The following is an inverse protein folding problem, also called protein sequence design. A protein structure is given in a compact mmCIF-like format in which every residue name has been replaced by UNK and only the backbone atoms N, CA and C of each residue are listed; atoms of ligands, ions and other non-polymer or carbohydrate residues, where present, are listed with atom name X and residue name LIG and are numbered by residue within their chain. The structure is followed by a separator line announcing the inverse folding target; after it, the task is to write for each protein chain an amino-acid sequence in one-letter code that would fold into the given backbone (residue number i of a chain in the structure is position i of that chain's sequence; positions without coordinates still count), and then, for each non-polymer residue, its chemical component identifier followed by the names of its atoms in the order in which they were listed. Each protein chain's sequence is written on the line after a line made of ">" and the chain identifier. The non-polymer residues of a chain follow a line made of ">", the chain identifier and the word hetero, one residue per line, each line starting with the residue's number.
data_IF_797245107770
#
_entry.id   IF_797245107770
#
_cell.length_a   1.000
_cell.length_b   1.000
_cell.length_c   1.000
_cell.angle_alpha   90.00
_cell.angle_beta   90.00
_cell.angle_gamma   90.00
#
_symmetry.space_group_name_H-M   'P 1'
#
loop_
_entity.id
_entity.type
_entity.pdbx_description
1 polymer ?
#
# COMPACT_ATOMS: atom_id res chain seq x y z
N UNK A 1 -10.15 7.99 31.17
CA UNK A 1 -10.83 6.80 32.14
C UNK A 1 -11.70 6.09 31.63
N UNK A 2 -13.20 6.42 31.00
CA UNK A 2 -13.92 5.93 29.66
C UNK A 2 -12.95 4.95 28.83
N UNK A 3 -12.27 5.74 28.25
CA UNK A 3 -11.55 5.02 27.05
C UNK A 3 -10.79 3.43 27.13
N UNK A 4 -10.09 3.39 28.24
CA UNK A 4 -9.60 2.25 29.08
C UNK A 4 -10.53 1.23 29.19
N UNK A 5 -11.90 1.69 30.11
CA UNK A 5 -13.08 1.00 30.45
C UNK A 5 -13.89 0.03 29.57
N UNK A 6 -13.91 0.62 27.97
CA UNK A 6 -14.27 0.55 27.14
C UNK A 6 -13.78 -0.67 26.44
N UNK A 7 -12.35 -0.05 26.05
CA UNK A 7 -11.39 -0.90 25.75
C UNK A 7 -11.09 -1.91 26.47
N UNK A 8 -11.00 -2.36 27.84
CA UNK A 8 -10.99 -3.53 27.84
C UNK A 8 -12.10 -4.19 28.26
N UNK A 9 -13.24 -3.72 27.86
CA UNK A 9 -14.51 -4.12 27.64
C UNK A 9 -14.28 -5.50 26.48
N UNK A 10 -14.17 -4.39 25.42
CA UNK A 10 -14.12 -4.81 23.63
C UNK A 10 -13.09 -5.57 23.59
N UNK A 11 -11.65 -5.88 24.74
CA UNK A 11 -10.62 -6.66 24.37
C UNK A 11 -11.52 -8.19 25.04
N UNK A 12 -12.04 -7.98 25.95
CA UNK A 12 -12.97 -9.45 26.16
C UNK A 12 -13.96 -10.24 25.35
N UNK A 13 -14.60 -9.06 24.21
CA UNK A 13 -15.50 -9.93 23.55
C UNK A 13 -14.99 -10.90 22.52
N UNK A 14 -16.06 -12.03 23.11
CA UNK A 14 -15.81 -13.19 22.42
C UNK A 14 -15.49 -13.06 21.46
N UNK A 15 -14.90 -12.70 20.60
CA UNK A 15 -14.26 -12.34 18.94
C UNK A 15 -13.98 -13.27 18.14
N UNK A 16 -12.85 -14.14 18.78
CA UNK A 16 -12.02 -14.63 17.38
C UNK A 16 -12.20 -16.29 18.20
N UNK A 17 -12.71 -16.92 17.91
CA UNK A 17 -12.23 -18.70 18.04
C UNK A 17 -11.39 -19.15 17.43
N UNK A 18 -10.62 -18.65 16.95
CA UNK A 18 -8.89 -18.65 16.42
C UNK A 18 -8.00 -19.12 17.83
N UNK A 19 -7.69 -19.84 18.06
CA UNK A 19 -6.74 -20.25 18.76
C UNK A 19 -5.58 -18.96 19.56
N UNK A 20 -5.31 -17.66 18.94
CA UNK A 20 -4.67 -16.98 19.39
C UNK A 20 -6.01 -15.65 19.26
N UNK A 21 -6.02 -15.25 20.23
CA UNK A 21 -6.70 -14.07 20.51
C UNK A 21 -5.70 -12.72 19.86
N UNK A 22 -6.71 -12.20 19.01
CA UNK A 22 -6.27 -11.19 18.02
C UNK A 22 -5.40 -10.18 18.88
N UNK A 23 -4.83 -9.47 18.85
CA UNK A 23 -4.28 -8.23 19.44
C UNK A 23 -4.63 -7.24 19.37
N UNK A 24 -5.41 -6.76 20.23
CA UNK A 24 -6.31 -5.55 20.63
C UNK A 24 -5.40 -4.34 20.41
N UNK A 25 -5.90 -3.46 19.57
CA UNK A 25 -5.03 -2.14 19.30
C UNK A 25 -6.11 -1.01 19.67
N UNK A 26 -5.19 -0.22 20.23
CA UNK A 26 -6.21 1.17 20.85
C UNK A 26 -5.65 2.53 19.76
N UNK A 27 -5.86 3.10 19.00
CA UNK A 27 -5.80 4.56 18.45
C UNK A 27 -6.31 5.34 19.34
N UNK A 28 -5.64 6.51 19.70
CA UNK A 28 -5.49 7.75 20.06
C UNK A 28 -5.52 8.41 18.70
N UNK A 29 -6.62 9.52 18.44
CA UNK A 29 -6.45 10.49 17.19
C UNK A 29 -6.55 11.70 18.05
N UNK A 30 -5.70 12.64 17.98
CA UNK A 30 -6.26 14.19 18.84
C UNK A 30 -5.63 15.47 17.72
N UNK A 31 -7.10 16.13 17.37
CA UNK A 31 -6.60 17.28 16.42
C UNK A 31 -6.71 18.59 17.25
N UNK A 32 -6.02 19.32 17.36
CA UNK A 32 -6.03 20.97 17.73
C UNK A 32 -5.66 21.90 16.83
N UNK A 33 -6.70 22.74 16.04
CA UNK A 33 -5.80 24.50 15.43
C UNK A 33 -4.99 24.91 16.32
N UNK A 34 -4.19 25.70 16.23
CA UNK A 34 -3.39 27.14 16.91
C UNK A 34 -4.40 27.88 17.19
N UNK A 35 -3.69 29.26 18.01
CA UNK A 35 -4.49 30.28 18.38
C UNK A 35 -5.12 31.30 17.85
N UNK A 36 -4.82 31.13 16.37
CA UNK A 36 -5.47 31.83 15.12
C UNK A 36 -6.22 30.83 14.12
N UNK A 37 -5.94 29.79 14.33
CA UNK A 37 -6.65 28.47 13.54
C UNK A 37 -6.15 28.59 12.10
N UNK A 38 -4.58 29.31 12.03
CA UNK A 38 -3.87 29.14 10.49
C UNK A 38 -3.54 27.55 10.57
N UNK A 39 -3.39 27.30 11.60
CA UNK A 39 -2.41 25.46 11.53
C UNK A 39 -2.92 24.29 12.29
N UNK A 40 -3.50 23.61 11.61
CA UNK A 40 -3.79 22.59 12.26
C UNK A 40 -2.88 20.94 12.81
N UNK A 41 -2.49 20.81 13.68
CA UNK A 41 -2.10 19.77 13.65
C UNK A 41 -3.02 18.63 14.41
N UNK A 42 -2.34 17.09 13.67
CA UNK A 42 -2.97 15.76 13.81
C UNK A 42 -1.96 15.17 14.62
N UNK A 43 -2.47 14.69 15.76
CA UNK A 43 -1.06 13.84 16.68
C UNK A 43 -2.40 12.23 17.08
N UNK A 44 -1.59 11.37 16.40
CA UNK A 44 -1.96 10.00 16.43
C UNK A 44 -1.16 8.89 17.84
N UNK A 45 -1.16 8.65 18.49
CA UNK A 45 -0.86 7.26 19.10
C UNK A 45 -1.33 5.83 19.48
N UNK A 46 -0.55 5.04 19.00
CA UNK A 46 -1.17 3.36 18.79
C UNK A 46 -0.51 3.04 20.23
N UNK A 47 -1.88 2.09 20.70
CA UNK A 47 -1.38 1.32 22.13
C UNK A 47 -2.05 0.25 21.51
N UNK A 48 -0.62 -1.24 21.78
CA UNK A 48 -1.49 -2.65 22.22
C UNK A 48 -1.82 -2.76 23.64
N UNK A 49 -3.41 -3.20 23.48
CA UNK A 49 -4.35 -3.53 24.83
C UNK A 49 -3.73 -4.57 25.13
N UNK A 50 -3.25 -5.27 26.32
CA UNK A 50 -2.75 -5.90 27.22
C UNK A 50 -3.71 -6.09 28.45
N UNK A 51 -5.09 -6.74 27.82
CA UNK A 51 -5.81 -7.31 29.13
C UNK A 51 -5.73 -8.66 29.21
N UNK A 52 -5.91 -9.00 30.95
CA UNK A 52 -5.87 -10.24 31.08
C UNK A 52 -7.45 -10.11 31.79
N UNK A 53 -8.01 -11.09 31.87
CA UNK A 53 -9.43 -11.79 33.41
C UNK A 53 -9.01 -10.58 34.59
N UNK A 54 -7.55 -11.07 35.28
CA UNK A 54 -7.59 -10.72 36.76
C UNK A 54 -6.82 -9.32 37.04
N UNK A 55 -6.31 -8.50 35.80
CA UNK A 55 -5.22 -7.63 35.63
C UNK A 55 -5.90 -6.46 34.96
N UNK A 56 -5.75 -5.49 35.56
CA UNK A 56 -6.10 -4.20 34.76
C UNK A 56 -5.66 -3.56 33.16
N UNK A 57 -6.19 -2.72 32.75
CA UNK A 57 -5.89 -2.58 31.46
C UNK A 57 -4.48 -2.16 31.52
N UNK A 58 -2.98 -2.56 30.55
CA UNK A 58 -2.20 -2.08 30.18
C UNK A 58 -1.69 -2.05 29.01
N UNK A 59 -1.80 -0.36 28.70
CA UNK A 59 -1.80 0.07 27.26
C UNK A 59 0.04 0.33 27.08
N UNK A 60 0.09 -0.33 26.02
CA UNK A 60 1.99 -0.60 25.71
C UNK A 60 2.07 0.31 24.23
N UNK A 61 2.59 1.63 24.41
CA UNK A 61 2.88 2.16 23.23
C UNK A 61 3.08 1.61 21.85
N UNK A 62 3.05 1.73 20.67
CA UNK A 62 3.30 1.22 19.46
C UNK A 62 3.70 2.04 18.66
N UNK A 63 4.98 1.62 17.78
CA UNK A 63 5.21 2.63 16.55
C UNK A 63 4.42 2.16 14.95
N UNK A 64 3.51 3.32 14.61
CA UNK A 64 2.93 3.08 13.54
C UNK A 64 3.78 3.50 12.27
N UNK A 65 4.34 2.56 11.38
CA UNK A 65 5.11 2.90 10.15
C UNK A 65 4.05 2.91 9.15
N UNK A 66 3.99 3.98 8.45
CA UNK A 66 3.41 4.59 7.74
C UNK A 66 3.89 4.02 6.32
N UNK A 67 3.40 2.94 5.29
CA UNK A 67 4.55 2.74 4.33
C UNK A 67 4.18 3.79 3.34
N UNK A 68 5.40 4.32 2.62
CA UNK A 68 5.37 5.29 1.95
C UNK A 68 6.35 4.60 0.13
N UNK A 69 6.22 5.26 -0.70
CA UNK A 69 7.51 4.59 -2.46
C UNK A 69 8.35 5.06 -1.77
N UNK A 70 8.81 6.21 -0.84
CA UNK A 70 10.39 6.36 -1.12
C UNK A 70 11.20 5.44 -0.08
N UNK A 71 10.21 4.85 0.56
CA UNK A 71 11.02 3.81 1.62
C UNK A 71 11.16 2.44 0.62
N UNK A 72 10.80 2.51 -0.72
CA UNK A 72 11.47 1.23 -1.70
C UNK A 72 11.84 2.14 -2.84
N UNK A 73 11.90 3.20 -3.11
CA UNK A 73 12.54 3.74 -4.20
C UNK A 73 14.00 3.62 -4.34
N UNK A 74 14.95 2.83 -3.28
CA UNK A 74 16.32 3.10 -3.26
C UNK A 74 16.84 1.90 -4.34
N UNK A 75 16.25 1.63 -5.44
CA UNK A 75 16.92 1.09 -5.83
C UNK A 75 16.91 1.19 -8.00
N UNK A 76 18.15 1.91 -8.41
CA UNK A 76 18.93 1.53 -9.68
C UNK A 76 18.03 2.87 -10.54
N UNK A 77 18.86 3.81 -10.28
CA UNK A 77 19.28 4.45 -11.69
C UNK A 77 19.79 3.48 -12.99
N UNK A 78 18.97 4.34 -14.29
CA UNK A 78 19.02 2.93 -14.75
C UNK A 78 20.43 3.23 -15.48
N UNK A 79 20.89 2.05 -15.41
CA UNK A 79 22.19 1.87 -16.21
C UNK A 79 22.49 2.28 -17.84
N UNK A 80 22.55 3.05 -18.24
CA UNK A 80 22.97 3.03 -19.41
C UNK A 80 24.21 1.81 -19.53
N UNK A 81 24.08 0.85 -20.60
CA UNK A 81 24.74 -0.02 -21.05
C UNK A 81 25.45 0.79 -22.37
N UNK A 82 26.25 1.14 -22.14
CA UNK A 82 27.07 1.89 -23.28
C UNK A 82 27.65 0.35 -23.93
N UNK A 83 26.92 0.54 -25.69
CA UNK A 83 28.51 -0.86 -25.78
C UNK A 83 29.36 -0.41 -26.10
N UNK A 84 30.27 -0.82 -25.43
CA UNK A 84 31.70 -0.61 -26.35
C UNK A 84 31.95 -1.68 -27.17
N UNK A 85 31.96 -1.19 -28.74
CA UNK A 85 31.99 -1.45 -29.89
C UNK A 85 33.62 -1.96 -29.80
N UNK A 86 33.76 -3.15 -30.12
CA UNK A 86 35.73 -3.17 -30.09
C UNK A 86 35.95 -2.60 -31.43
N UNK A 87 36.59 -1.69 -31.66
CA UNK A 87 37.36 -1.17 -32.90
C UNK A 87 37.76 -2.32 -33.81
N UNK A 88 37.75 -2.94 -35.38
CA UNK A 88 38.08 -3.60 -35.80
C UNK A 88 39.51 -3.20 -36.05
N UNK A 89 40.71 -4.24 -36.03
CA UNK A 89 41.68 -4.09 -36.56
C UNK A 89 41.68 -3.47 -37.96
N UNK A 90 42.39 -3.46 -38.77
CA UNK A 90 42.73 -2.31 -40.32
C UNK A 90 43.35 -3.98 -40.89
N UNK A 91 42.89 -4.39 -41.92
CA UNK A 91 43.34 -5.14 -42.99
C UNK A 91 43.87 -6.47 -43.19
N UNK A 92 43.59 -7.43 -43.54
CA UNK A 92 43.85 -8.54 -43.77
C UNK A 92 43.63 -9.78 -44.23
N UNK A 93 43.57 -10.00 -45.59
CA UNK A 93 42.58 -11.17 -46.29
C UNK A 93 42.49 -12.89 -45.24
N UNK A 94 41.67 -13.51 -45.38
CA UNK A 94 41.48 -14.64 -45.60
C UNK A 94 40.62 -15.64 -45.02
N UNK A 95 39.74 -16.07 -45.99
CA UNK A 95 39.00 -17.16 -45.64
C UNK A 95 37.07 -16.65 -44.82
N UNK A 96 36.53 -17.59 -45.72
CA UNK A 96 34.97 -17.64 -44.86
C UNK A 96 34.61 -18.76 -44.07
N UNK A 97 34.63 -18.06 -42.97
CA UNK A 97 33.77 -19.02 -42.11
C UNK A 97 32.74 -19.65 -42.26
N UNK A 98 32.03 -21.07 -42.44
CA UNK A 98 30.63 -21.46 -42.39
C UNK A 98 30.02 -20.90 -41.17
N UNK A 99 28.99 -19.86 -41.50
CA UNK A 99 28.66 -19.65 -40.16
C UNK A 99 27.33 -20.37 -39.76
N UNK A 100 28.05 -20.99 -38.48
CA UNK A 100 26.42 -21.96 -37.88
C UNK A 100 26.21 -20.41 -37.11
N UNK A 101 24.96 -19.96 -37.21
CA UNK A 101 24.33 -18.80 -36.85
C UNK A 101 23.73 -19.00 -35.34
N UNK A 102 24.55 -19.78 -34.46
CA UNK A 102 24.00 -19.22 -32.98
C UNK A 102 23.57 -18.37 -32.52
N UNK A 103 22.42 -18.27 -32.48
CA UNK A 103 21.41 -16.81 -31.93
C UNK A 103 22.31 -16.31 -30.68
N UNK A 104 22.64 -14.86 -31.40
CA UNK A 104 23.83 -14.50 -29.92
C UNK A 104 22.92 -14.31 -28.94
N UNK A 105 23.49 -14.52 -27.31
CA UNK A 105 22.48 -14.60 -26.44
C UNK A 105 22.54 -13.29 -26.22
N UNK A 106 22.99 -12.06 -26.27
CA UNK A 106 22.68 -10.85 -26.13
C UNK A 106 20.87 -10.37 -27.17
N UNK A 107 20.75 -11.43 -28.10
CA UNK A 107 19.80 -11.16 -29.28
C UNK A 107 17.96 -11.74 -27.94
N UNK A 108 18.92 -12.65 -27.42
CA UNK A 108 17.47 -13.89 -26.13
C UNK A 108 17.33 -12.60 -25.24
N UNK A 109 18.24 -12.25 -24.71
CA UNK A 109 18.35 -11.93 -23.45
C UNK A 109 17.14 -10.64 -23.63
N UNK A 110 17.57 -9.60 -24.76
CA UNK A 110 16.75 -8.33 -25.59
C UNK A 110 15.40 -8.74 -25.36
N UNK A 111 14.83 -9.76 -26.07
CA UNK A 111 13.93 -10.01 -26.24
C UNK A 111 13.00 -10.72 -25.08
N UNK A 112 13.67 -11.47 -24.09
CA UNK A 112 13.05 -12.01 -22.57
C UNK A 112 12.82 -10.65 -21.82
N UNK A 113 13.42 -9.81 -21.87
CA UNK A 113 13.55 -8.34 -21.25
C UNK A 113 12.46 -7.63 -22.03
N UNK A 114 12.28 -7.46 -23.19
CA UNK A 114 11.02 -7.12 -23.73
C UNK A 114 9.55 -7.47 -23.41
N UNK A 115 9.86 -8.97 -23.52
CA UNK A 115 8.83 -9.77 -23.02
C UNK A 115 8.19 -9.55 -21.57
N UNK A 116 9.32 -9.41 -20.72
CA UNK A 116 9.13 -9.49 -19.32
C UNK A 116 8.33 -7.78 -19.13
N UNK A 117 8.84 -6.38 -19.78
CA UNK A 117 8.20 -5.53 -20.00
C UNK A 117 6.99 -5.44 -20.33
N UNK A 118 6.85 -5.77 -21.75
CA UNK A 118 5.08 -6.09 -21.66
C UNK A 118 3.92 -6.72 -20.94
N UNK A 119 4.71 -7.68 -20.20
CA UNK A 119 4.00 -8.44 -19.59
C UNK A 119 3.63 -7.57 -17.94
N UNK A 120 4.26 -7.12 -17.61
CA UNK A 120 4.77 -5.78 -16.38
C UNK A 120 3.58 -4.78 -16.76
N UNK A 121 3.56 -3.95 -18.13
CA UNK A 121 2.84 -3.59 -18.79
C UNK A 121 1.16 -3.63 -18.62
N UNK A 122 1.02 -5.09 -18.91
CA UNK A 122 -0.04 -5.64 -19.11
C UNK A 122 -1.24 -5.76 -17.66
N UNK A 123 -0.09 -6.68 -16.45
CA UNK A 123 -0.67 -6.50 -15.41
C UNK A 123 -0.73 -5.00 -14.93
N UNK A 124 0.06 -4.02 -15.15
CA UNK A 124 -0.34 -2.76 -14.63
C UNK A 124 -1.77 -2.18 -14.96
N UNK A 125 -1.95 -2.43 -16.84
CA UNK A 125 -2.82 -2.28 -17.34
C UNK A 125 -4.93 -2.87 -16.60
N UNK A 126 -4.48 -3.86 -16.29
CA UNK A 126 -5.25 -4.64 -15.77
C UNK A 126 -5.88 -3.96 -14.23
N UNK A 127 -4.66 -4.10 -13.13
CA UNK A 127 -4.32 -3.48 -11.78
C UNK A 127 -5.39 -1.59 -12.07
N UNK A 128 -4.71 -0.83 -13.30
CA UNK A 128 -5.14 0.30 -13.38
C UNK A 128 -7.02 0.22 -13.86
N UNK A 129 -7.77 -0.52 -14.37
CA UNK A 129 -8.72 -0.93 -14.70
C UNK A 129 -9.46 -1.20 -13.24
N UNK A 130 -9.13 -2.32 -12.84
CA UNK A 130 -9.80 -2.75 -11.56
C UNK A 130 -10.20 -1.59 -10.47
N UNK A 131 -8.52 -1.01 -10.19
CA UNK A 131 -9.25 0.00 -9.22
C UNK A 131 -10.05 1.59 -9.88
N UNK A 132 -10.11 1.57 -11.42
CA UNK A 132 -11.38 2.57 -11.66
C UNK A 132 -12.61 1.78 -11.47
N UNK A 133 -13.05 0.57 -11.39
CA UNK A 133 -14.26 -0.24 -11.60
C UNK A 133 -14.57 -0.22 -10.05
N UNK A 134 -13.72 0.22 -9.08
CA UNK A 134 -13.69 -0.44 -7.46
C UNK A 134 -13.83 1.20 -7.05
N UNK A 135 -13.70 2.33 -8.09
CA UNK A 135 -13.42 3.34 -7.39
C UNK A 135 -14.80 4.47 -7.89
N UNK A 136 -15.06 3.72 -8.89
CA UNK A 136 -16.65 4.09 -9.26
C UNK A 136 -17.80 3.79 -8.79
N UNK A 137 -17.27 2.48 -8.14
CA UNK A 137 -18.35 1.51 -6.78
C UNK A 137 -18.60 2.19 -5.70
N UNK A 138 -16.82 2.54 -5.15
CA UNK A 138 -16.71 3.34 -4.02
C UNK A 138 -17.93 4.44 -3.74
N UNK A 139 -17.65 5.32 -5.18
CA UNK A 139 -18.58 6.70 -5.03
C UNK A 139 -20.12 6.04 -5.58
N UNK A 140 -20.45 5.29 -5.85
CA UNK A 140 -21.77 5.24 -5.90
C UNK A 140 -22.48 4.57 -4.79
N UNK A 141 -21.97 3.90 -3.95
CA UNK A 141 -21.71 3.44 -2.65
C UNK A 141 -21.98 4.52 -1.72
N UNK A 142 -20.62 5.56 -1.62
CA UNK A 142 -21.07 6.74 -0.84
C UNK A 142 -22.11 7.52 -1.21
N UNK A 143 -22.28 8.28 -2.47
CA UNK A 143 -24.08 8.74 -2.45
C UNK A 143 -24.94 7.95 -2.33
N UNK A 144 -25.11 6.42 -2.43
CA UNK A 144 -26.00 5.94 -1.08
C UNK A 144 -26.07 6.18 0.06
N UNK A 145 -25.05 5.76 0.81
CA UNK A 145 -25.22 6.02 2.16
C UNK A 145 -25.18 7.61 2.39
N UNK A 146 -24.63 8.44 2.17
CA UNK A 146 -25.14 10.15 2.25
C UNK A 146 -26.63 10.21 1.97
N UNK A 147 -27.09 9.89 0.95
CA UNK A 147 -28.71 9.79 0.69
C UNK A 147 -29.59 8.79 1.84
N UNK A 148 -28.90 7.99 2.39
CA UNK A 148 -29.83 7.31 3.48
C UNK A 148 -29.46 7.75 4.45
N UNK A 149 -28.38 8.76 5.19
CA UNK A 149 -28.36 9.27 6.18
C UNK A 149 -28.87 10.84 6.23
N UNK A 150 -29.13 11.25 5.09
CA UNK A 150 -29.85 12.63 4.72
C UNK A 150 -31.67 12.09 5.23
N UNK A 151 -32.04 10.84 4.52
CA UNK A 151 -33.18 10.41 4.82
C UNK A 151 -33.69 10.65 6.29
N UNK A 152 -32.94 9.80 7.25
CA UNK A 152 -32.64 9.29 8.53
C UNK A 152 -32.68 10.66 8.86
N UNK A 153 -31.81 11.60 9.07
CA UNK A 153 -32.02 12.70 9.25
C UNK A 153 -33.41 13.27 9.07
N UNK A 154 -33.88 13.76 7.93
CA UNK A 154 -35.01 14.96 7.48
C UNK A 154 -36.53 13.77 8.62
N UNK A 155 -36.33 12.12 8.48
CA UNK A 155 -37.20 11.68 9.28
C UNK A 155 -37.26 11.86 10.98
N UNK A 156 -36.31 11.41 11.52
CA UNK A 156 -35.51 12.40 12.71
C UNK A 156 -36.12 13.92 13.48
N UNK A 157 -36.06 14.91 12.38
CA UNK A 157 -36.24 16.11 12.45
C UNK A 157 -37.97 16.45 12.24
N UNK A 158 -38.65 15.57 11.67
CA UNK A 158 -40.05 15.67 11.75
C UNK A 158 -40.74 15.46 12.51
N UNK A 159 -39.96 14.11 13.66
CA UNK A 159 -40.44 13.54 14.98
C UNK A 159 -40.66 14.57 16.01
N UNK A 160 -39.51 15.77 15.67
CA UNK A 160 -39.22 16.63 16.89
C UNK A 160 -40.07 17.63 16.71
#
# INVERSE_FOLDING_TARGET
>A
MREAAVTQQLCRLPGSSSSKAAPCLFALLTRWPDHNGATLSLQYRLFHALSSDTQPLLLRPVTLDVLNLAASSGHKAYTTFAPTLPLPPPSGQAAPPQGSAAPHPLAAAASALTQQVAHMEGYHQALLRDLHLTCRAVSEHSASVQALMKERQDLLAALT
#
